data_IF_814794299670
#
_entry.id   IF_814794299670
#
_cell.length_a   1.000
_cell.length_b   1.000
_cell.length_c   1.000
_cell.angle_alpha   90.00
_cell.angle_beta   90.00
_cell.angle_gamma   90.00
#
_symmetry.space_group_name_H-M   'P 1'
#
loop_
_entity.id
_entity.type
_entity.pdbx_description
1 polymer ?
#
# COMPACT_ATOMS: atom_id res chain seq x y z
N UNK A 1 -4.52 12.29 -3.74
CA UNK A 1 -3.76 13.13 -4.38
C UNK A 1 -2.29 13.01 -3.75
N UNK A 2 -1.78 11.73 -3.44
CA UNK A 2 -0.60 11.54 -2.75
C UNK A 2 0.42 10.49 -3.45
N UNK A 3 -0.52 9.54 -4.15
CA UNK A 3 0.00 8.71 -5.19
C UNK A 3 0.73 9.69 -6.28
N UNK A 4 0.42 10.59 -6.89
CA UNK A 4 0.63 11.28 -8.55
C UNK A 4 2.04 12.40 -7.44
N UNK A 5 2.00 13.03 -6.52
CA UNK A 5 2.36 14.24 -5.97
C UNK A 5 4.04 13.85 -5.19
N UNK A 6 4.32 12.96 -4.26
CA UNK A 6 5.46 12.35 -3.57
C UNK A 6 6.87 11.27 -4.55
N UNK A 7 8.13 11.34 -4.06
CA UNK A 7 8.79 10.46 -4.39
C UNK A 7 8.83 9.08 -4.50
N UNK A 8 9.58 8.07 -5.04
CA UNK A 8 9.11 6.60 -4.38
C UNK A 8 9.46 6.16 -2.80
N UNK A 9 8.70 5.50 -2.58
CA UNK A 9 8.50 5.32 -1.60
C UNK A 9 6.84 4.44 -0.99
N UNK A 10 7.12 3.52 0.02
CA UNK A 10 6.03 3.04 0.91
C UNK A 10 4.97 3.71 1.58
N UNK A 11 3.66 4.06 1.41
CA UNK A 11 2.83 4.36 2.16
C UNK A 11 2.10 3.97 2.93
N UNK A 12 2.28 4.48 4.54
CA UNK A 12 1.48 3.77 5.56
C UNK A 12 0.45 5.29 5.97
N UNK A 13 -0.65 4.32 5.92
CA UNK A 13 -1.82 4.97 6.27
C UNK A 13 -2.65 4.28 7.55
N UNK A 14 -2.98 5.01 8.82
CA UNK A 14 -3.76 5.09 10.08
C UNK A 14 -5.24 5.04 9.81
N UNK A 15 -6.19 3.97 10.12
CA UNK A 15 -7.67 3.95 10.31
C UNK A 15 -7.43 3.09 11.67
N UNK A 16 -8.92 3.37 12.19
CA UNK A 16 -9.85 3.01 13.17
C UNK A 16 -9.98 1.56 13.61
N UNK A 17 -9.89 1.03 12.71
CA UNK A 17 -10.57 -0.28 13.01
C UNK A 17 -10.56 -1.37 11.65
N UNK A 18 -10.71 -2.45 11.71
CA UNK A 18 -10.23 -3.60 10.87
C UNK A 18 -11.44 -3.41 9.59
N UNK A 19 -12.63 -2.91 10.10
CA UNK A 19 -13.43 -2.80 9.11
C UNK A 19 -13.18 -1.79 7.78
N UNK A 20 -12.65 -0.75 8.24
CA UNK A 20 -12.65 0.55 7.75
C UNK A 20 -11.13 0.36 6.92
N UNK A 21 -10.03 -1.07 7.51
CA UNK A 21 -9.00 -1.37 6.52
C UNK A 21 -9.58 -1.74 5.15
N UNK A 22 -10.34 -3.20 6.09
CA UNK A 22 -10.40 -3.82 4.63
C UNK A 22 -11.46 -3.04 3.57
N UNK A 23 -12.08 -2.26 3.94
CA UNK A 23 -12.82 -1.78 2.82
C UNK A 23 -12.37 -0.70 2.35
N UNK A 24 -10.83 -0.29 2.81
CA UNK A 24 -10.17 1.08 2.07
C UNK A 24 -9.23 0.43 1.87
N UNK A 25 -8.76 -0.29 1.83
CA UNK A 25 -7.86 -1.45 0.85
C UNK A 25 -8.43 -1.99 -0.51
N UNK A 26 -9.88 -2.59 -0.32
CA UNK A 26 -11.21 -2.49 -1.78
C UNK A 26 -10.88 -1.25 -2.22
N UNK A 27 -11.19 -0.67 -1.72
CA UNK A 27 -11.61 0.89 -2.66
C UNK A 27 -10.36 1.30 -2.96
N UNK A 28 -8.94 1.42 -2.63
CA UNK A 28 -7.79 2.21 -2.99
C UNK A 28 -7.11 0.86 -4.31
N UNK A 29 -7.25 -0.74 -4.36
CA UNK A 29 -7.48 -0.96 -5.11
C UNK A 29 -8.41 -0.91 -6.63
N UNK A 30 -9.40 -0.94 -6.09
CA UNK A 30 -10.08 -0.51 -7.15
C UNK A 30 -9.52 1.05 -7.86
N UNK A 31 -9.41 1.61 -7.24
CA UNK A 31 -9.10 3.13 -8.08
C UNK A 31 -7.80 2.59 -8.62
N UNK A 32 -7.09 2.05 -8.14
CA UNK A 32 -5.79 2.14 -8.73
C UNK A 32 -5.67 1.15 -10.34
N UNK A 33 -6.38 -0.22 -9.71
CA UNK A 33 -6.97 -1.09 -11.23
C UNK A 33 -7.67 0.10 -12.48
N UNK A 34 -8.82 1.35 -11.76
CA UNK A 34 -9.18 1.70 -13.10
C UNK A 34 -8.17 2.74 -13.59
N UNK A 35 -7.58 3.51 -12.51
CA UNK A 35 -6.17 4.41 -13.08
C UNK A 35 -5.49 3.35 -14.12
N UNK A 36 -4.95 2.18 -14.29
CA UNK A 36 -4.19 1.53 -14.83
C UNK A 36 -5.08 1.56 -16.01
N UNK A 37 -6.16 0.94 -15.69
CA UNK A 37 -7.19 0.72 -16.84
C UNK A 37 -7.24 1.68 -18.19
N UNK A 38 -7.38 3.16 -17.43
CA UNK A 38 -7.42 4.59 -17.86
C UNK A 38 -6.02 4.87 -18.67
N UNK A 39 -5.24 4.86 -17.82
CA UNK A 39 -3.71 4.96 -18.23
C UNK A 39 -2.57 4.10 -17.95
N UNK A 40 -2.36 3.38 -18.25
CA UNK A 40 -1.21 2.24 -18.21
C UNK A 40 0.14 2.76 -17.65
N UNK A 41 0.60 3.52 -18.68
CA UNK A 41 1.85 4.08 -18.44
C UNK A 41 1.88 5.06 -17.75
N UNK A 42 0.88 5.94 -16.81
CA UNK A 42 0.90 6.90 -15.82
C UNK A 42 0.56 6.76 -14.69
N UNK A 43 0.71 5.30 -13.99
CA UNK A 43 0.84 4.68 -12.73
C UNK A 43 1.48 3.04 -12.68
N UNK A 44 2.56 3.62 -11.87
CA UNK A 44 2.95 1.58 -11.69
C UNK A 44 2.10 0.94 -11.04
N UNK A 45 2.30 -0.11 -10.43
CA UNK A 45 1.18 -1.00 -9.97
C UNK A 45 1.51 -1.00 -8.47
N UNK A 46 0.40 -0.69 -7.90
CA UNK A 46 -0.06 -0.73 -6.41
C UNK A 46 -0.77 -1.75 -5.56
N UNK A 47 0.10 -2.07 -4.70
CA UNK A 47 -0.37 -3.14 -3.56
C UNK A 47 -0.88 -2.06 -2.59
N UNK A 48 -1.72 -3.06 -2.24
CA UNK A 48 -2.51 -2.57 -0.61
C UNK A 48 -2.36 -3.83 0.08
N UNK A 49 -1.44 -3.39 1.88
CA UNK A 49 -1.68 -4.32 2.84
C UNK A 49 -2.31 -4.30 4.00
N UNK A 50 -3.07 -4.77 4.23
CA UNK A 50 -3.80 -4.24 5.43
C UNK A 50 -3.05 -4.83 6.57
N UNK A 51 -2.90 -4.15 7.78
CA UNK A 51 -2.02 -4.31 9.10
C UNK A 51 -3.25 -4.10 10.44
N UNK A 52 -3.52 -4.93 10.98
CA UNK A 52 -4.41 -5.24 12.38
C UNK A 52 -4.43 -6.59 13.29
N UNK A 53 -4.69 -6.14 14.76
CA UNK A 53 -4.43 -7.37 15.53
C UNK A 53 -4.58 -8.66 15.81
N UNK A 54 -5.89 -8.75 14.76
CA UNK A 54 -6.44 -10.03 14.76
C UNK A 54 -5.85 -11.33 13.25
N UNK A 55 -4.72 -10.06 12.52
CA UNK A 55 -4.49 -10.68 10.97
C UNK A 55 -3.32 -11.83 12.03
N UNK A 56 -3.44 -13.27 11.06
CA UNK A 56 -2.48 -14.09 11.02
C UNK A 56 -1.00 -13.68 10.90
N UNK A 57 0.03 -13.76 12.20
CA UNK A 57 1.67 -13.26 11.71
C UNK A 57 1.67 -13.53 10.47
N UNK A 58 2.12 -14.70 9.84
CA UNK A 58 1.94 -14.51 8.05
C UNK A 58 1.82 -13.48 7.98
N UNK A 59 0.67 -12.89 7.19
CA UNK A 59 -0.04 -11.75 6.69
C UNK A 59 0.38 -10.75 7.53
N UNK A 60 0.66 -10.54 8.82
CA UNK A 60 1.39 -9.35 9.49
C UNK A 60 2.80 -9.17 8.85
N UNK A 61 3.20 -10.12 8.50
CA UNK A 61 4.65 -10.17 7.85
C UNK A 61 4.87 -9.49 6.13
N UNK A 62 3.47 -9.56 5.65
CA UNK A 62 3.61 -8.96 4.31
C UNK A 62 4.18 -7.72 3.87
N UNK A 63 4.13 -6.86 5.59
CA UNK A 63 4.13 -5.48 5.21
C UNK A 63 5.53 -5.01 5.03
N UNK A 64 6.64 -6.35 5.66
CA UNK A 64 7.84 -6.24 5.02
C UNK A 64 8.32 -6.38 3.33
N UNK A 65 7.40 -7.34 2.63
CA UNK A 65 7.17 -7.74 1.38
C UNK A 65 8.03 -6.21 0.68
N UNK A 66 8.80 -6.20 -0.09
CA UNK A 66 9.23 -5.02 -1.07
C UNK A 66 8.56 -4.51 -2.15
N UNK A 67 8.34 -3.31 -2.17
CA UNK A 67 7.45 -2.78 -3.00
C UNK A 67 7.18 -3.33 -4.47
N UNK A 68 6.01 -3.34 -4.97
CA UNK A 68 6.10 -4.28 -6.42
C UNK A 68 7.30 -3.15 -7.86
N UNK A 69 7.39 -4.18 -8.26
CA UNK A 69 8.18 -3.60 -9.42
C UNK A 69 7.50 -2.58 -10.67
N UNK A 70 8.32 -1.85 -11.32
CA UNK A 70 7.67 -1.20 -12.67
C UNK A 70 6.88 -2.24 -13.08
N UNK A 71 6.15 -1.78 -14.35
CA UNK A 71 5.40 -3.20 -15.56
C UNK A 71 6.53 -2.85 -16.37
N UNK A 72 7.20 -1.84 -16.88
CA UNK A 72 8.30 -1.46 -18.05
C UNK A 72 9.33 -1.16 -17.65
N UNK A 73 10.34 -0.93 -18.30
CA UNK A 73 11.69 -0.80 -17.45
C UNK A 73 11.67 0.51 -17.11
N UNK A 74 11.13 1.62 -17.99
CA UNK A 74 11.20 3.10 -18.08
C UNK A 74 9.92 3.58 -17.58
N UNK A 75 9.15 2.67 -16.81
CA UNK A 75 7.61 2.78 -16.19
C UNK A 75 7.75 3.50 -14.89
N UNK A 76 6.53 3.95 -14.72
CA UNK A 76 5.98 4.52 -12.84
C UNK A 76 6.61 3.74 -12.03
N UNK A 77 7.33 3.74 -10.75
CA UNK A 77 7.88 3.04 -9.63
C UNK A 77 6.06 2.46 -9.16
N UNK A 78 6.52 0.86 -8.87
CA UNK A 78 5.33 0.57 -7.71
C UNK A 78 5.24 1.28 -6.57
N UNK A 79 4.55 0.81 -6.09
CA UNK A 79 3.63 1.46 -4.72
C UNK A 79 2.94 0.62 -3.72
N UNK A 80 4.17 0.22 -2.42
CA UNK A 80 2.85 -0.41 -1.37
C UNK A 80 2.42 0.60 -0.80
N UNK A 81 1.19 -0.08 -0.19
CA UNK A 81 0.89 0.69 0.74
C UNK A 81 0.04 -0.09 1.58
N UNK A 82 0.45 0.23 2.84
CA UNK A 82 -0.06 -0.26 4.08
C UNK A 82 -1.24 0.32 4.98
N UNK A 83 -1.89 -0.15 5.41
CA UNK A 83 -3.26 0.03 5.68
C UNK A 83 -3.32 -0.13 7.50
N UNK A 84 -2.90 0.55 8.19
CA UNK A 84 -2.94 0.12 9.92
C UNK A 84 -3.83 0.56 10.48
N UNK A 85 -4.20 0.06 12.13
CA UNK A 85 -4.30 0.22 13.25
C UNK A 85 -2.85 1.09 13.77
N UNK A 86 -3.17 1.61 15.23
CA UNK A 86 -2.30 2.07 16.13
C UNK A 86 -1.31 0.92 16.30
N UNK A 87 -1.57 -0.53 15.78
CA UNK A 87 -0.40 -1.36 15.88
C UNK A 87 0.67 -1.16 15.67
N UNK A 88 0.77 -0.56 14.11
CA UNK A 88 2.16 -0.59 13.57
C UNK A 88 3.17 0.58 14.52
N UNK A 89 2.71 1.26 15.12
CA UNK A 89 3.05 2.85 16.28
C UNK A 89 4.35 2.01 16.96
N UNK A 90 3.46 1.02 17.56
CA UNK A 90 4.67 0.39 18.72
C UNK A 90 5.16 -0.68 18.21
N UNK A 91 5.17 -1.59 17.56
CA UNK A 91 5.80 -2.62 17.30
C UNK A 91 6.66 -3.04 16.07
N UNK A 92 6.48 -2.20 14.89
CA UNK A 92 6.22 -2.43 13.77
C UNK A 92 7.68 -1.13 12.98
N UNK A 93 8.86 -0.97 13.50
CA UNK A 93 9.93 -0.17 12.38
C UNK A 93 9.74 -1.16 11.10
N UNK A 94 9.07 -0.07 10.38
CA UNK A 94 9.09 -0.78 8.89
C UNK A 94 10.04 0.41 8.04
N UNK A 95 11.30 -0.53 7.87
CA UNK A 95 12.34 0.30 7.40
C UNK A 95 11.76 0.61 5.45
N UNK A 96 11.74 2.20 5.23
CA UNK A 96 11.69 2.49 4.12
C UNK A 96 10.28 3.07 4.43
N UNK A 97 9.24 3.66 5.05
CA UNK A 97 8.43 4.37 5.01
C UNK A 97 8.04 5.90 5.14
N UNK A 98 8.25 6.77 4.28
CA UNK A 98 7.73 8.54 4.29
C UNK A 98 7.10 8.87 3.89
#
# INVERSE_FOLDING_TARGET
MIHMAKEPGDVLLFLTGEEEIEDACRKIKLEADDLVNQDSDSVGPIVCIPLYSSLPPQQQQRIFDPAPTPQTPDGPPGRKVVVSTNIAETSLTIDGMI
#
